data_IF_608474590751
#
_entry.id   IF_608474590751
#
_cell.length_a   1.000
_cell.length_b   1.000
_cell.length_c   1.000
_cell.angle_alpha   90.00
_cell.angle_beta   90.00
_cell.angle_gamma   90.00
#
_symmetry.space_group_name_H-M   'P 1'
#
loop_
_entity.id
_entity.type
_entity.pdbx_description
1 polymer ?
#
# COMPACT_ATOMS: atom_id res chain seq x y z
N UNK A 1 -0.61 11.08 -3.90
CA UNK A 1 0.20 11.41 -5.00
C UNK A 1 1.44 10.81 -5.48
N UNK A 2 2.66 11.01 -3.72
CA UNK A 2 3.34 10.28 -3.66
C UNK A 2 3.48 8.76 -4.46
N UNK A 3 2.83 7.76 -4.32
CA UNK A 3 2.47 6.45 -4.83
C UNK A 3 2.35 6.44 -6.01
N UNK A 4 1.68 7.92 -6.30
CA UNK A 4 1.26 7.42 -8.04
C UNK A 4 2.61 7.78 -8.56
N UNK A 5 3.43 9.08 -8.07
CA UNK A 5 4.19 9.51 -8.74
C UNK A 5 5.46 8.11 -8.66
N UNK A 6 5.78 7.16 -7.69
CA UNK A 6 6.33 6.25 -7.88
C UNK A 6 6.24 5.41 -8.47
N UNK A 7 5.09 4.64 -8.65
CA UNK A 7 4.51 4.04 -9.45
C UNK A 7 4.34 4.23 -10.84
N UNK A 8 4.13 6.02 -11.31
CA UNK A 8 4.20 6.18 -12.67
C UNK A 8 5.93 6.00 -13.04
N UNK A 9 6.53 6.37 -11.96
CA UNK A 9 7.85 6.61 -12.32
C UNK A 9 9.29 5.34 -13.17
N UNK A 10 8.16 3.90 -12.28
CA UNK A 10 8.65 2.76 -12.80
C UNK A 10 8.04 2.05 -13.65
N UNK A 11 6.61 1.94 -14.15
CA UNK A 11 5.51 1.80 -15.33
C UNK A 11 5.00 1.69 -16.34
N UNK A 12 5.46 3.29 -16.54
CA UNK A 12 5.18 3.99 -17.88
C UNK A 12 3.59 4.18 -17.81
N UNK A 13 2.74 4.30 -16.80
CA UNK A 13 1.34 4.23 -16.71
C UNK A 13 0.64 4.49 -17.59
N UNK A 14 0.95 6.01 -17.70
CA UNK A 14 0.23 6.26 -19.10
C UNK A 14 0.07 6.08 -20.67
N UNK A 15 0.63 4.66 -20.61
CA UNK A 15 0.89 4.22 -21.72
C UNK A 15 -0.05 2.47 -21.34
N UNK A 16 -0.50 2.30 -20.21
CA UNK A 16 -1.02 0.79 -19.48
C UNK A 16 -1.90 0.54 -18.35
N UNK A 17 -3.24 0.44 -18.92
CA UNK A 17 -4.03 -0.28 -17.68
C UNK A 17 -3.40 -1.07 -16.82
N UNK A 18 -4.01 -0.50 -15.43
CA UNK A 18 -3.56 -1.70 -14.49
C UNK A 18 -5.01 -2.66 -14.57
N UNK A 19 -5.43 -3.84 -15.37
CA UNK A 19 -6.64 -5.23 -15.02
C UNK A 19 -7.16 -5.06 -13.77
N UNK A 20 -6.30 -5.10 -12.60
CA UNK A 20 -7.16 -4.98 -11.13
C UNK A 20 -6.10 -4.23 -10.21
N UNK A 21 -6.83 -2.98 -9.32
CA UNK A 21 -5.40 -2.57 -8.41
C UNK A 21 -6.65 -2.48 -7.23
N UNK A 22 -6.57 -3.50 -5.91
CA UNK A 22 -6.11 -3.20 -4.74
C UNK A 22 -5.67 -2.16 -3.80
N UNK A 23 -6.47 -1.53 -3.25
CA UNK A 23 -6.28 -0.52 -2.15
C UNK A 23 -6.68 -0.69 -0.50
N UNK A 24 -5.70 -1.10 0.01
CA UNK A 24 -5.52 -1.90 1.25
C UNK A 24 -5.46 -0.52 2.39
N UNK A 25 -6.67 -0.44 3.28
CA UNK A 25 -6.49 0.61 4.04
C UNK A 25 -7.00 1.64 3.27
N UNK A 26 -7.96 1.50 2.42
CA UNK A 26 -8.50 2.87 1.26
C UNK A 26 -8.83 3.86 2.27
N UNK A 27 -9.62 4.02 3.33
CA UNK A 27 -9.88 5.24 4.32
C UNK A 27 -11.04 5.95 3.28
N UNK A 28 -10.97 7.28 3.01
CA UNK A 28 -11.79 7.65 2.32
C UNK A 28 -11.74 7.45 0.88
N UNK A 29 -10.61 6.50 0.31
CA UNK A 29 -10.32 6.72 -1.72
C UNK A 29 -9.56 7.53 -1.82
N UNK A 30 -8.64 8.63 -0.72
CA UNK A 30 -7.66 9.92 -1.44
C UNK A 30 -6.63 8.91 -2.71
N UNK A 31 -6.23 7.91 -1.53
CA UNK A 31 -4.80 7.41 -2.55
C UNK A 31 -5.17 6.95 -3.51
N UNK A 32 -6.53 6.25 -4.05
CA UNK A 32 -7.17 5.44 -5.88
C UNK A 32 -7.35 6.79 -6.41
N UNK A 33 -7.50 7.52 -5.89
CA UNK A 33 -7.85 8.92 -6.91
C UNK A 33 -7.17 9.20 -8.30
N UNK A 34 -5.69 9.23 -7.97
CA UNK A 34 -5.05 9.09 -9.53
C UNK A 34 -4.98 7.62 -10.17
N UNK A 35 -5.02 7.04 -9.79
CA UNK A 35 -5.48 5.27 -10.36
C UNK A 35 -6.60 5.18 -11.01
N UNK A 36 -7.63 5.48 -10.74
CA UNK A 36 -8.73 4.91 -11.17
C UNK A 36 -8.93 5.25 -12.94
N UNK A 37 -8.04 6.43 -13.40
CA UNK A 37 -8.04 6.34 -14.80
C UNK A 37 -7.90 5.63 -15.24
N UNK A 38 -6.67 4.97 -14.66
CA UNK A 38 -5.75 3.73 -14.67
C UNK A 38 -6.05 2.38 -14.81
N UNK A 39 -7.34 1.92 -14.39
CA UNK A 39 -7.76 1.12 -14.04
C UNK A 39 -8.97 0.56 -14.58
N UNK A 40 -8.77 -0.67 -14.91
CA UNK A 40 -10.53 -1.48 -15.04
C UNK A 40 -11.06 -1.82 -13.91
N UNK A 41 -10.19 -2.06 -13.19
CA UNK A 41 -11.19 -2.27 -11.88
C UNK A 41 -10.46 -2.25 -10.41
N UNK A 42 -11.24 -1.65 -9.74
CA UNK A 42 -10.46 -1.26 -8.47
C UNK A 42 -11.22 -1.76 -7.41
N UNK A 43 -10.75 -2.37 -6.30
CA UNK A 43 -11.23 -3.06 -4.93
C UNK A 43 -10.59 -1.78 -3.85
N UNK A 44 -11.24 -2.25 -2.82
CA UNK A 44 -10.86 -1.34 -1.57
C UNK A 44 -11.15 -1.76 -0.61
N UNK A 45 -10.45 -2.11 0.84
CA UNK A 45 -10.80 -3.01 1.67
C UNK A 45 -10.36 -1.50 2.72
N UNK A 46 -11.00 -1.94 3.93
CA UNK A 46 -10.82 -1.00 5.08
C UNK A 46 -11.83 -1.19 6.33
N UNK A 47 -11.10 -1.12 7.42
CA UNK A 47 -11.30 -1.73 8.96
C UNK A 47 -13.30 -0.58 9.07
N UNK A 48 -12.57 0.84 8.99
CA UNK A 48 -13.79 1.76 9.43
C UNK A 48 -15.47 1.80 8.48
N UNK A 49 -16.19 1.58 8.91
CA UNK A 49 -17.58 1.48 8.16
C UNK A 49 -18.05 3.04 7.35
N UNK A 50 -17.17 4.28 8.47
CA UNK A 50 -17.36 5.79 8.22
C UNK A 50 -16.74 5.92 6.87
N UNK A 51 -15.07 5.21 7.01
CA UNK A 51 -14.17 5.85 6.04
C UNK A 51 -14.84 5.43 4.99
N UNK A 52 -15.35 3.77 4.74
CA UNK A 52 -15.87 3.35 3.37
C UNK A 52 -17.36 3.81 2.90
N UNK A 53 -18.26 4.03 3.44
CA UNK A 53 -19.24 5.72 3.65
C UNK A 53 -18.37 6.44 2.54
N UNK A 54 -17.73 7.25 3.20
CA UNK A 54 -17.14 8.70 2.10
C UNK A 54 -16.35 7.73 0.96
N UNK A 55 -15.78 6.64 1.10
CA UNK A 55 -15.25 6.52 -0.33
C UNK A 55 -16.35 5.74 -1.53
N UNK A 56 -17.55 5.28 -1.02
CA UNK A 56 -18.15 5.05 -1.48
C UNK A 56 -18.81 6.15 -2.78
N UNK A 57 -18.84 7.30 -1.70
CA UNK A 57 -19.87 8.57 -1.98
C UNK A 57 -18.71 8.92 -3.09
N UNK A 58 -17.40 8.84 -3.43
CA UNK A 58 -16.68 8.92 -4.36
C UNK A 58 -16.79 8.44 -5.81
N UNK A 59 -17.32 7.22 -5.63
CA UNK A 59 -17.31 5.97 -7.09
C UNK A 59 -16.46 6.04 -7.24
N UNK A 60 -15.21 5.62 -6.70
CA UNK A 60 -14.26 5.70 -7.58
C UNK A 60 -13.96 3.77 -7.67
N UNK A 61 -14.59 2.82 -6.66
CA UNK A 61 -13.85 1.80 -6.37
C UNK A 61 -15.57 0.76 -7.20
N UNK A 62 -15.26 -0.22 -7.76
CA UNK A 62 -16.13 -1.41 -8.00
C UNK A 62 -16.54 -2.33 -6.98
N UNK A 63 -15.97 -2.46 -5.81
CA UNK A 63 -15.94 -3.50 -4.56
C UNK A 63 -14.80 -2.31 -3.36
N UNK A 64 -16.08 -2.18 -1.99
CA UNK A 64 -15.51 -1.82 -0.88
C UNK A 64 -15.42 -2.79 0.00
N UNK A 65 -15.03 -3.23 0.67
CA UNK A 65 -15.25 -4.23 1.56
C UNK A 65 -14.52 -4.00 3.02
N UNK A 66 -15.30 -4.34 4.36
CA UNK A 66 -15.20 -3.58 5.69
C UNK A 66 -14.46 -5.11 6.45
N UNK A 67 -13.01 -5.11 6.37
CA UNK A 67 -12.33 -5.86 6.59
C UNK A 67 -11.30 -5.59 7.67
N UNK A 68 -10.51 -6.52 7.99
CA UNK A 68 -8.96 -6.47 8.43
C UNK A 68 -8.47 -6.93 7.18
N UNK A 69 -7.15 -6.25 7.41
CA UNK A 69 -6.31 -6.51 6.08
C UNK A 69 -5.95 -8.36 5.68
N UNK A 70 -5.14 -8.66 7.01
CA UNK A 70 -4.56 -10.12 6.56
C UNK A 70 -5.90 -10.86 6.74
N UNK A 71 -7.26 -11.08 6.91
CA UNK A 71 -8.06 -11.62 6.90
C UNK A 71 -8.92 -11.32 5.73
N UNK A 72 -8.61 -10.48 5.24
CA UNK A 72 -9.41 -10.08 3.66
C UNK A 72 -8.34 -10.33 2.40
N UNK A 73 -6.69 -10.39 2.67
CA UNK A 73 -5.82 -10.87 1.95
C UNK A 73 -5.87 -12.76 2.34
N UNK A 74 -5.90 -13.09 3.08
CA UNK A 74 -5.94 -14.55 3.45
C UNK A 74 -7.54 -15.05 2.36
N UNK A 75 -8.60 -14.57 2.34
CA UNK A 75 -9.50 -15.04 1.84
C UNK A 75 -9.29 -14.76 0.36
N UNK A 76 -8.97 -13.86 -0.36
CA UNK A 76 -8.70 -13.23 -1.65
C UNK A 76 -7.14 -14.39 -2.05
N UNK A 77 -6.89 -15.01 -1.32
CA UNK A 77 -5.13 -15.61 -1.36
C UNK A 77 -5.95 -17.04 -2.17
N UNK A 78 -7.33 -17.62 -1.23
CA UNK A 78 -7.95 -19.13 -1.43
C UNK A 78 -8.75 -18.79 -2.43
N UNK A 79 -9.07 -17.84 -3.11
CA UNK A 79 -8.99 -17.81 -4.76
C UNK A 79 -8.37 -17.64 -5.50
N UNK A 80 -7.46 -17.49 -5.52
CA UNK A 80 -6.13 -17.32 -6.39
C UNK A 80 -6.62 -15.74 -6.78
N UNK A 81 -7.16 -15.09 -6.29
CA UNK A 81 -7.18 -13.92 -6.83
C UNK A 81 -5.49 -13.10 -7.19
N UNK A 82 -5.66 -12.27 -8.45
CA UNK A 82 -4.30 -11.79 -9.27
C UNK A 82 -4.21 -10.31 -9.67
N UNK A 83 -3.79 -9.48 -8.14
CA UNK A 83 -4.22 -8.01 -8.37
C UNK A 83 -2.69 -7.85 -9.39
N UNK A 84 -2.94 -6.58 -10.72
CA UNK A 84 -2.00 -6.07 -11.01
C UNK A 84 -1.21 -4.98 -10.61
N UNK A 85 -2.07 -3.98 -9.39
CA UNK A 85 -0.96 -3.59 -8.50
C UNK A 85 -1.90 -3.56 -7.05
N UNK A 86 -1.48 -3.38 -5.96
CA UNK A 86 -1.50 -3.61 -4.13
C UNK A 86 -0.90 -1.68 -3.87
N UNK A 87 -2.21 -1.46 -3.35
CA UNK A 87 -1.56 0.38 -3.11
C UNK A 87 -2.22 -0.32 -1.39
N UNK A 88 -1.03 0.49 -0.76
CA UNK A 88 -0.95 0.57 0.94
C UNK A 88 -0.64 1.80 1.50
N UNK A 89 -1.54 2.90 1.23
CA UNK A 89 -1.23 4.45 1.46
C UNK A 89 -1.66 4.71 3.19
N UNK A 90 -0.35 5.31 4.27
CA UNK A 90 -0.47 5.26 5.01
C UNK A 90 -1.47 4.38 6.36
N UNK A 91 -1.37 2.74 5.82
CA UNK A 91 -1.78 1.83 6.21
C UNK A 91 -0.54 1.07 7.29
N UNK A 92 0.54 0.74 6.59
CA UNK A 92 1.48 0.20 7.28
C UNK A 92 2.19 0.78 8.40
N UNK A 93 1.94 1.75 8.74
CA UNK A 93 2.03 2.49 9.90
C UNK A 93 1.82 2.13 12.10
N UNK A 94 0.90 1.16 11.03
CA UNK A 94 0.00 0.71 12.73
C UNK A 94 0.52 -0.92 12.63
N UNK A 95 1.24 -1.32 11.84
CA UNK A 95 2.04 -2.61 11.99
C UNK A 95 3.48 -2.55 12.80
N UNK A 96 3.96 -3.25 13.41
CA UNK A 96 5.19 -3.69 13.82
C UNK A 96 6.31 -4.56 13.20
N UNK A 97 5.15 -5.27 12.31
CA UNK A 97 6.11 -6.78 11.11
C UNK A 97 5.11 -6.43 10.32
N UNK A 98 5.96 -6.20 9.20
CA UNK A 98 5.47 -6.04 7.52
C UNK A 98 6.22 -6.82 7.27
N UNK A 99 6.62 -8.27 7.70
CA UNK A 99 7.00 -9.49 6.50
C UNK A 99 5.36 -10.07 6.69
N UNK A 100 4.73 -10.10 7.41
CA UNK A 100 3.48 -11.34 7.81
C UNK A 100 2.58 -10.43 6.71
N UNK A 101 2.05 -9.24 6.22
CA UNK A 101 1.34 -8.74 5.53
C UNK A 101 1.84 -8.63 4.07
N UNK A 102 3.28 -8.30 3.88
CA UNK A 102 3.90 -8.56 2.65
C UNK A 102 3.69 -10.40 2.04
N UNK A 103 4.18 -10.58 3.08
CA UNK A 103 3.75 -12.42 2.39
C UNK A 103 2.48 -12.35 1.72
N UNK A 104 1.37 -11.69 2.88
CA UNK A 104 0.15 -12.33 2.24
C UNK A 104 -0.44 -11.63 1.27
N UNK A 105 0.52 -10.14 0.78
CA UNK A 105 0.29 -9.47 -1.00
C UNK A 105 1.14 -10.40 -1.68
N UNK A 106 2.48 -10.63 -1.54
CA UNK A 106 2.72 -11.40 -2.63
C UNK A 106 1.99 -12.59 -3.14
N UNK A 107 0.70 -13.25 -2.50
CA UNK A 107 0.07 -14.14 -2.54
C UNK A 107 -0.51 -13.85 -3.37
N UNK A 108 -1.48 -12.36 -3.61
CA UNK A 108 -2.48 -11.81 -4.01
C UNK A 108 -2.22 -10.98 -5.49
N UNK A 109 -0.62 -10.60 -5.63
CA UNK A 109 -0.32 -10.26 -6.71
C UNK A 109 -0.41 -11.40 -7.93
N UNK A 110 -0.64 -10.82 -9.07
CA UNK A 110 -0.74 -11.33 -10.18
C UNK A 110 1.03 -11.61 -10.73
N UNK A 111 1.34 -12.50 -11.29
CA UNK A 111 2.38 -12.93 -11.84
C UNK A 111 3.80 -11.30 -12.37
N UNK A 112 3.13 -10.25 -12.41
CA UNK A 112 3.97 -9.17 -13.34
C UNK A 112 3.24 -8.04 -12.07
N UNK A 113 2.60 -8.60 -11.08
CA UNK A 113 1.99 -7.49 -10.11
C UNK A 113 3.03 -6.62 -9.72
N UNK A 114 2.37 -5.59 -8.77
CA UNK A 114 3.15 -4.68 -8.28
C UNK A 114 2.39 -4.10 -6.95
N UNK A 115 3.13 -3.49 -5.82
CA UNK A 115 2.39 -3.04 -4.85
C UNK A 115 3.71 -2.30 -4.22
N UNK A 116 2.98 -0.85 -4.01
CA UNK A 116 3.37 0.27 -4.07
C UNK A 116 2.61 0.44 -2.19
N UNK A 117 3.79 1.25 -1.50
CA UNK A 117 3.21 1.73 -0.03
C UNK A 117 3.88 2.37 0.45
N UNK A 118 3.85 3.17 1.18
CA UNK A 118 4.04 4.36 2.58
C UNK A 118 4.47 3.76 3.51
N UNK A 119 5.73 3.87 4.32
CA UNK A 119 5.66 3.51 5.58
C UNK A 119 6.79 5.01 6.52
N UNK A 120 6.02 5.23 7.52
CA UNK A 120 7.01 6.96 8.38
C UNK A 120 8.43 5.96 8.48
N UNK A 121 9.89 6.36 8.62
CA UNK A 121 10.89 5.84 8.64
C UNK A 121 11.91 6.68 9.92
N UNK A 122 13.13 6.09 10.63
CA UNK A 122 13.58 6.76 10.98
C UNK A 122 15.30 6.21 10.87
N UNK A 123 16.22 6.90 10.97
CA UNK A 123 17.81 6.79 10.77
C UNK A 123 17.82 5.62 10.91
N UNK A 124 17.42 4.99 11.97
CA UNK A 124 17.91 3.79 12.54
C UNK A 124 17.86 2.30 11.61
N UNK A 125 18.47 1.08 12.51
CA UNK A 125 17.53 -0.47 11.67
C UNK A 125 16.39 -0.74 12.41
N UNK A 126 15.50 -1.05 12.01
CA UNK A 126 14.39 -2.11 13.09
C UNK A 126 13.63 -1.09 12.83
N UNK A 127 12.09 -1.36 13.83
CA UNK A 127 11.93 -0.44 13.97
C UNK A 127 11.11 0.13 15.48
N UNK A 128 10.75 1.36 15.40
CA UNK A 128 10.70 2.07 16.46
C UNK A 128 9.11 2.62 16.22
N UNK A 129 8.45 2.29 17.62
CA UNK A 129 7.36 2.51 18.09
C UNK A 129 7.40 4.27 19.05
N UNK A 130 6.86 5.34 17.56
CA UNK A 130 6.43 6.66 18.29
C UNK A 130 5.55 7.36 18.88
N UNK A 131 5.99 8.35 20.02
CA UNK A 131 4.55 8.43 20.76
C UNK A 131 3.45 9.08 20.31
N UNK A 132 3.20 9.25 19.13
CA UNK A 132 1.88 8.71 18.42
C UNK A 132 1.40 7.32 18.12
N UNK A 133 1.71 6.57 18.72
CA UNK A 133 1.46 5.02 18.51
C UNK A 133 1.35 4.91 17.16
N UNK A 134 1.92 5.67 16.63
CA UNK A 134 2.67 4.71 14.96
C UNK A 134 4.24 3.88 14.93
N UNK A 135 4.32 3.61 13.83
CA UNK A 135 5.40 2.37 13.68
C UNK A 135 6.54 3.42 12.84
N UNK A 136 7.49 3.75 13.34
CA UNK A 136 8.70 3.90 12.34
C UNK A 136 9.30 3.18 11.67
N UNK A 137 9.46 2.69 10.22
CA UNK A 137 10.34 1.80 9.98
C UNK A 137 11.82 1.93 8.99
N UNK A 138 13.01 1.81 9.95
CA UNK A 138 14.60 1.74 8.87
C UNK A 138 14.28 1.10 7.69
N UNK A 139 15.11 1.38 6.49
CA UNK A 139 15.11 1.41 5.63
C UNK A 139 15.67 -0.50 5.33
N UNK A 140 16.44 -0.54 5.91
CA UNK A 140 17.35 -1.68 6.28
C UNK A 140 16.15 -3.19 6.43
N UNK A 141 15.05 -2.51 7.35
CA UNK A 141 14.10 -3.58 7.97
C UNK A 141 13.04 -3.97 6.92
N UNK A 142 12.74 -2.45 6.22
CA UNK A 142 11.92 -2.61 5.06
C UNK A 142 12.58 -3.69 3.97
N UNK A 143 14.11 -3.44 3.71
CA UNK A 143 14.32 -4.30 2.61
C UNK A 143 14.86 -5.73 2.83
N UNK A 144 14.73 -6.04 4.34
CA UNK A 144 14.55 -7.39 4.10
C UNK A 144 13.56 -7.75 4.82
N UNK A 145 12.55 -7.20 5.44
CA UNK A 145 10.56 -7.78 4.83
C UNK A 145 10.49 -8.11 3.59
N UNK A 146 10.43 -7.36 2.24
CA UNK A 146 10.47 -7.63 1.70
C UNK A 146 11.21 -8.95 1.03
N UNK A 147 12.56 -8.75 1.02
CA UNK A 147 13.38 -9.95 0.46
C UNK A 147 12.92 -11.47 1.63
N UNK A 148 12.13 -11.44 2.69
CA UNK A 148 11.49 -12.57 3.51
C UNK A 148 10.00 -12.89 2.94
N UNK A 149 9.50 -11.88 1.99
CA UNK A 149 7.94 -12.01 0.97
C UNK A 149 8.48 -12.38 -0.17
N UNK A 150 9.71 -12.33 -0.81
CA UNK A 150 10.27 -13.15 -1.51
C UNK A 150 9.60 -11.70 -3.32
N UNK A 151 9.37 -10.52 -2.66
CA UNK A 151 9.60 -9.76 -3.09
C UNK A 151 10.38 -8.95 -3.74
N UNK A 152 10.85 -8.35 -4.96
CA UNK A 152 11.83 -7.70 -5.81
C UNK A 152 11.46 -5.96 -5.38
N UNK A 153 12.54 -5.59 -4.36
CA UNK A 153 12.33 -4.07 -4.82
C UNK A 153 12.69 -3.76 -5.70
N UNK A 154 11.76 -2.53 -6.13
CA UNK A 154 12.06 -1.68 -8.06
C UNK A 154 12.58 -0.28 -7.55
N UNK A 155 11.72 0.21 -7.01
CA UNK A 155 12.26 1.99 -5.98
C UNK A 155 12.34 1.62 -4.73
N UNK A 156 13.10 2.74 -4.19
CA UNK A 156 12.68 3.18 -2.58
C UNK A 156 12.86 4.77 -2.66
N UNK A 157 12.03 5.31 -2.20
CA UNK A 157 12.82 6.74 -2.44
C UNK A 157 11.47 7.37 -0.73
N UNK A 158 12.71 8.57 -0.46
CA UNK A 158 12.78 9.24 0.59
C UNK A 158 11.41 10.32 0.71
N UNK A 159 10.37 10.99 1.04
CA UNK A 159 9.45 11.71 0.97
C UNK A 159 8.76 12.25 2.80
N UNK A 160 8.45 13.21 2.40
CA UNK A 160 7.31 13.46 3.45
C UNK A 160 5.98 13.16 3.60
N UNK A 161 5.50 11.84 3.68
CA UNK A 161 4.04 11.37 3.74
C UNK A 161 2.95 12.20 4.08
N UNK A 162 3.68 12.88 5.59
CA UNK A 162 2.18 13.70 6.50
C UNK A 162 3.13 15.05 6.77
N UNK A 163 2.49 15.93 7.38
CA UNK A 163 2.85 16.44 8.29
C UNK A 163 2.71 16.81 9.85
N UNK A 164 2.72 16.70 11.33
CA UNK A 164 2.43 16.86 12.14
C UNK A 164 2.77 17.78 13.00
N UNK A 165 1.98 18.74 13.69
CA UNK A 165 2.41 19.77 13.69
C UNK A 165 3.30 20.79 13.20
N UNK A 166 3.25 20.84 12.17
CA UNK A 166 3.91 21.55 11.17
C UNK A 166 4.88 21.28 10.53
N UNK A 167 5.22 20.00 11.41
CA UNK A 167 6.65 19.15 10.46
C UNK A 167 6.49 18.54 9.88
N UNK A 168 7.08 17.76 8.69
CA UNK A 168 7.04 17.29 7.90
C UNK A 168 7.49 15.64 8.51
N UNK A 169 6.74 14.47 8.33
CA UNK A 169 7.20 13.28 8.59
C UNK A 169 7.79 12.51 7.55
N UNK A 170 9.12 12.02 7.92
CA UNK A 170 10.06 11.36 6.83
C UNK A 170 9.08 10.33 6.70
N UNK A 171 9.12 10.10 5.65
CA UNK A 171 8.39 8.14 5.19
C UNK A 171 9.60 7.46 4.07
N UNK A 172 9.16 6.75 3.65
CA UNK A 172 9.72 5.89 2.49
C UNK A 172 8.31 5.91 1.35
N UNK A 173 8.91 5.92 0.69
CA UNK A 173 7.47 5.49 -0.78
C UNK A 173 8.54 4.26 -0.97
N UNK A 174 7.32 3.18 -1.43
CA UNK A 174 7.98 1.94 -2.04
C UNK A 174 7.59 1.23 -2.92
N UNK A 175 7.89 0.68 -3.94
CA UNK A 175 7.24 0.18 -5.07
C UNK A 175 8.27 -1.44 -5.26
N UNK A 176 7.34 -2.30 -4.93
CA UNK A 176 8.26 -3.70 -4.92
C UNK A 176 7.04 -4.66 -6.15
N UNK A 177 7.59 -5.93 -6.63
CA UNK A 177 7.02 -6.98 -7.49
C UNK A 177 7.17 -7.69 -7.38
N UNK A 178 7.12 -8.88 -8.03
CA UNK A 178 6.90 -10.40 -8.03
C UNK A 178 8.24 -10.74 -8.86
#
# INVERSE_FOLDING_TARGET
ELLFHAVEAVHAVRRMKFGSVLDLGCGTGLAALPFRQFSDWMGGVDLSPAMLMQARGKGLYDRLIESEVLAFLSSEAEIKAGYHLVLAADVFMYLDDLTSVLKAIAQVLASSGQLAFSVETHAGDGVLLRETLRYAHGEAHVRAALAAAGLKLISLDFASTRTEKGVPVLGLIVVAGN
#
